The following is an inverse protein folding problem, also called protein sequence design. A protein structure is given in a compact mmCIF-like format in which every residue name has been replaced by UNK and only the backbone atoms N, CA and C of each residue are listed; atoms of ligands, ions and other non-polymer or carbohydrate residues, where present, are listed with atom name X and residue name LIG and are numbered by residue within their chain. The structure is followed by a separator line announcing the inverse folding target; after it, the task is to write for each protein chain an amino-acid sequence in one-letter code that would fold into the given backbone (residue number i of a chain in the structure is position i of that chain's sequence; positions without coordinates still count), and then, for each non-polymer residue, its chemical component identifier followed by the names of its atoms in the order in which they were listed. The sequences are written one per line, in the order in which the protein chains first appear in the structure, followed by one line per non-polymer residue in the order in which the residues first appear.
data_IF_337012492639
#
_entry.id   IF_337012492639
#
_cell.length_a   1.000
_cell.length_b   1.000
_cell.length_c   1.000
_cell.angle_alpha   90.00
_cell.angle_beta   90.00
_cell.angle_gamma   90.00
#
_symmetry.space_group_name_H-M   'P 1'
#
loop_
_entity.id
_entity.type
_entity.pdbx_description
1 polymer ?
#
# COMPACT_ATOMS: atom_id res chain seq x y z
N UNK A 1 3.75 -10.14 3.30
CA UNK A 1 3.77 -9.38 4.39
C UNK A 1 2.41 -8.63 5.18
N UNK A 2 2.24 -9.54 6.30
CA UNK A 2 1.11 -8.84 7.41
C UNK A 2 0.68 -7.84 8.04
N UNK A 3 1.20 -6.59 7.47
CA UNK A 3 1.64 -5.17 8.51
C UNK A 3 0.70 -4.30 7.97
N UNK A 4 -0.12 -4.53 7.07
CA UNK A 4 -1.47 -3.96 6.83
C UNK A 4 -2.68 -3.80 8.11
N UNK A 5 -2.76 -2.84 9.14
CA UNK A 5 -4.30 -2.68 10.12
C UNK A 5 -4.85 -3.15 9.22
N UNK A 6 -5.70 -3.12 8.08
CA UNK A 6 -6.90 -3.35 7.21
C UNK A 6 -6.58 -4.86 6.55
N UNK A 7 -5.85 -5.57 7.45
CA UNK A 7 -5.65 -6.96 6.79
C UNK A 7 -5.31 -7.39 5.06
N UNK A 8 -5.41 -5.84 4.48
CA UNK A 8 -5.14 -6.40 2.87
C UNK A 8 -3.83 -6.78 2.59
N UNK A 9 -3.88 -7.43 1.45
CA UNK A 9 -2.62 -8.52 0.87
C UNK A 9 -1.61 -7.53 -0.07
N UNK A 10 -1.22 -6.64 1.04
CA UNK A 10 -0.02 -5.70 0.10
C UNK A 10 0.65 -6.11 -1.02
N UNK A 11 1.30 -7.45 -0.66
CA UNK A 11 2.26 -8.22 -1.47
C UNK A 11 2.01 -8.35 -3.04
N UNK A 12 0.51 -8.95 -2.83
CA UNK A 12 -0.56 -9.24 -4.50
C UNK A 12 -0.52 -8.07 -4.75
N UNK A 13 -1.23 -6.80 -4.31
CA UNK A 13 -1.42 -5.54 -4.51
C UNK A 13 0.29 -5.20 -5.50
N UNK A 14 1.04 -5.34 -5.04
CA UNK A 14 2.38 -4.96 -5.77
C UNK A 14 3.05 -5.32 -6.68
N UNK A 15 2.66 -6.68 -6.66
CA UNK A 15 2.90 -7.97 -7.74
C UNK A 15 1.62 -7.39 -8.91
N UNK A 16 0.86 -7.63 -8.43
CA UNK A 16 -0.16 -6.93 -9.60
C UNK A 16 -0.75 -5.41 -10.16
N UNK A 17 0.81 -4.34 -9.38
CA UNK A 17 0.78 -3.41 -9.98
C UNK A 17 -0.56 -2.19 -9.97
N UNK A 18 -1.70 -2.62 -8.82
CA UNK A 18 -2.76 -2.34 -8.72
C UNK A 18 -2.78 -2.23 -7.25
N UNK A 19 -2.39 -0.63 -7.03
CA UNK A 19 -2.96 -0.32 -5.27
C UNK A 19 -3.83 0.53 -4.74
N UNK A 20 -5.15 0.76 -5.60
CA UNK A 20 -6.31 1.29 -5.53
C UNK A 20 -7.01 0.17 -4.45
N UNK A 21 -6.94 0.66 -3.67
CA UNK A 21 -8.30 -0.72 -2.68
C UNK A 21 -9.07 0.59 -1.52
N UNK A 22 -10.06 0.35 -1.43
CA UNK A 22 -11.69 1.35 -1.09
C UNK A 22 -10.97 1.18 0.47
N UNK A 23 -10.92 -0.03 1.11
CA UNK A 23 -10.37 -0.11 2.55
C UNK A 23 -8.68 0.57 2.89
N UNK A 24 -8.22 0.71 2.18
CA UNK A 24 -7.11 1.92 2.04
C UNK A 24 -7.30 2.93 2.84
N UNK A 25 -6.89 2.91 4.24
CA UNK A 25 -7.17 3.96 5.17
C UNK A 25 -5.73 4.73 5.25
N UNK A 26 -4.73 4.95 3.84
CA UNK A 26 -3.40 5.22 3.76
C UNK A 26 -2.27 5.46 5.52
N UNK A 27 -2.54 4.80 6.15
CA UNK A 27 -1.76 4.14 7.14
C UNK A 27 -0.52 4.62 7.28
N UNK A 28 0.20 3.84 5.88
CA UNK A 28 1.67 4.04 5.83
C UNK A 28 2.66 2.91 6.52
N UNK A 29 2.19 1.87 6.80
CA UNK A 29 2.62 1.16 7.68
C UNK A 29 3.45 -0.21 6.57
N UNK A 30 2.98 -0.46 5.20
CA UNK A 30 3.53 -1.08 4.34
C UNK A 30 4.44 0.20 3.89
N UNK A 31 4.53 1.45 3.79
CA UNK A 31 5.32 1.81 3.50
C UNK A 31 6.78 1.38 3.79
N UNK A 32 6.54 2.20 5.56
CA UNK A 32 7.81 1.96 5.99
C UNK A 32 8.16 0.65 6.48
N UNK A 33 7.45 -0.61 6.57
CA UNK A 33 8.12 -1.71 6.74
C UNK A 33 8.64 -2.58 5.34
N UNK A 34 8.42 -1.66 4.25
CA UNK A 34 8.77 -2.21 2.47
C UNK A 34 10.42 -2.07 2.63
N UNK A 35 11.20 -3.21 3.01
CA UNK A 35 12.62 -3.24 2.80
C UNK A 35 13.27 -2.94 1.59
N UNK A 36 12.47 -3.26 0.33
CA UNK A 36 13.05 -2.91 -0.83
C UNK A 36 12.25 -1.29 -1.61
N UNK A 37 11.28 -0.77 -0.45
CA UNK A 37 11.18 0.41 -0.99
C UNK A 37 10.24 0.45 -2.12
N UNK A 38 9.27 -0.80 -2.29
CA UNK A 38 8.82 -0.66 -3.68
C UNK A 38 7.45 -0.03 -3.85
N UNK A 39 6.70 0.44 -2.48
CA UNK A 39 5.47 0.91 -2.04
C UNK A 39 6.00 2.44 -1.67
N UNK A 40 5.17 3.60 -2.29
CA UNK A 40 5.35 4.99 -1.79
C UNK A 40 3.84 5.36 -1.71
N UNK A 41 3.84 6.61 -0.76
CA UNK A 41 2.60 7.87 -1.39
C UNK A 41 3.08 8.55 -2.52
N UNK A 42 2.17 8.81 -3.19
CA UNK A 42 1.94 9.69 -4.11
C UNK A 42 0.64 11.04 -3.99
N UNK A 43 1.00 12.56 -3.91
CA UNK A 43 -0.35 12.78 -4.07
C UNK A 43 -0.67 12.58 -5.79
N UNK A 44 -2.06 12.29 -5.81
CA UNK A 44 -2.94 12.08 -7.06
C UNK A 44 -3.21 13.79 -6.89
N UNK A 45 -3.25 14.49 -8.17
CA UNK A 45 -4.34 15.33 -8.52
C UNK A 45 -5.69 14.96 -8.19
N UNK A 46 -6.36 15.55 -7.50
CA UNK A 46 -7.59 14.60 -6.75
C UNK A 46 -8.68 14.51 -8.53
N UNK A 47 -9.62 13.71 -8.30
CA UNK A 47 -10.47 13.59 -9.47
C UNK A 47 -11.70 15.21 -8.93
#
# INVERSE_FOLDING_TARGET
TRSCPMSLDVHAMVQRGDMEEGECILCGTCVDGCPSRAVRFTFGAGR
#
